data_IF_285868293881
#
_entry.id   IF_285868293881
#
_cell.length_a   1.000
_cell.length_b   1.000
_cell.length_c   1.000
_cell.angle_alpha   90.00
_cell.angle_beta   90.00
_cell.angle_gamma   90.00
#
_symmetry.space_group_name_H-M   'P 1'
#
loop_
_entity.id
_entity.type
_entity.pdbx_description
1 polymer ?
#
# COMPACT_ATOMS: atom_id res chain seq x y z
N UNK A 1 13.12 -4.18 -9.55
CA UNK A 1 11.90 -4.85 -9.57
C UNK A 1 10.74 -4.25 -8.95
N UNK A 2 9.21 -4.16 -9.00
CA UNK A 2 8.82 -3.99 -8.33
C UNK A 2 8.25 -4.97 -7.04
N UNK A 3 9.22 -5.92 -6.63
CA UNK A 3 9.09 -6.89 -6.13
C UNK A 3 10.46 -6.36 -4.87
N UNK A 4 11.62 -5.93 -5.48
CA UNK A 4 12.41 -5.13 -4.26
C UNK A 4 11.67 -3.98 -4.12
N UNK A 5 10.91 -3.13 -4.57
CA UNK A 5 10.35 -1.87 -3.54
C UNK A 5 9.23 -2.38 -2.73
N UNK A 6 8.64 -3.84 -2.78
CA UNK A 6 7.97 -3.99 -1.74
C UNK A 6 8.86 -5.26 -0.62
N UNK A 7 9.56 -5.38 -0.58
CA UNK A 7 10.67 -6.29 0.01
C UNK A 7 11.31 -5.08 0.91
N UNK A 8 10.68 -5.52 2.32
CA UNK A 8 11.66 -4.50 3.54
C UNK A 8 12.33 -5.34 4.35
N UNK A 9 13.98 -5.02 4.69
CA UNK A 9 14.59 -5.70 5.71
C UNK A 9 14.40 -5.29 7.08
N UNK A 10 14.05 -6.61 7.79
CA UNK A 10 13.84 -5.68 8.98
C UNK A 10 14.77 -5.64 10.04
N UNK A 11 15.09 -5.21 11.27
CA UNK A 11 16.71 -5.23 12.17
C UNK A 11 16.68 -6.14 12.82
N UNK A 12 15.80 -7.83 12.79
CA UNK A 12 16.15 -8.67 13.39
C UNK A 12 16.66 -9.63 12.07
N UNK A 13 16.58 -9.22 11.07
CA UNK A 13 16.95 -10.00 10.01
C UNK A 13 16.11 -10.86 8.95
N UNK A 14 14.61 -10.81 9.56
CA UNK A 14 13.22 -10.78 8.38
C UNK A 14 12.80 -10.02 7.91
N UNK A 15 12.18 -10.79 6.59
CA UNK A 15 11.87 -9.53 5.60
C UNK A 15 10.33 -9.87 5.55
N UNK A 16 9.72 -9.07 5.23
CA UNK A 16 8.28 -8.74 4.77
C UNK A 16 8.13 -8.00 3.81
N UNK A 17 6.73 -8.55 3.17
CA UNK A 17 6.29 -7.95 1.80
C UNK A 17 4.89 -7.36 2.60
N UNK A 18 4.72 -6.09 1.53
CA UNK A 18 4.01 -5.19 1.84
C UNK A 18 2.86 -4.41 0.56
N UNK A 19 1.51 -4.72 1.34
CA UNK A 19 0.78 -4.79 0.02
C UNK A 19 1.07 -2.87 -0.66
N UNK A 20 0.83 -3.18 -1.85
CA UNK A 20 0.15 -1.58 -2.67
C UNK A 20 -0.41 -0.65 -1.75
N UNK A 21 -0.30 0.51 -1.72
CA UNK A 21 -1.42 1.94 -1.42
C UNK A 21 -2.41 1.45 -2.19
N UNK A 22 -3.61 2.24 -1.77
CA UNK A 22 -4.69 2.15 -2.57
C UNK A 22 -4.87 3.85 -3.60
N UNK A 23 -5.23 4.06 -4.17
CA UNK A 23 -5.10 5.33 -5.16
C UNK A 23 -6.62 6.12 -4.93
N UNK A 24 -6.64 7.49 -5.21
CA UNK A 24 -8.16 7.91 -5.26
C UNK A 24 -8.12 9.06 -6.87
N UNK A 25 -8.68 8.49 -7.82
CA UNK A 25 -8.77 8.55 -9.22
C UNK A 25 -9.98 10.24 -9.38
N UNK A 26 -10.73 9.80 -8.52
CA UNK A 26 -11.17 11.39 -8.27
C UNK A 26 -11.06 12.31 -7.92
N UNK A 27 -9.73 12.18 -7.10
CA UNK A 27 -8.67 13.41 -6.36
C UNK A 27 -7.59 13.68 -7.66
N UNK A 28 -7.58 13.02 -8.45
CA UNK A 28 -6.18 13.16 -9.70
C UNK A 28 -6.18 14.48 -10.02
N UNK A 29 -5.38 15.38 -9.78
CA UNK A 29 -4.97 15.95 -10.42
C UNK A 29 -4.70 15.97 -12.00
N UNK A 30 -5.08 17.27 -12.87
CA UNK A 30 -4.72 16.48 -14.46
C UNK A 30 -3.43 15.99 -14.72
N UNK A 31 -2.63 16.27 -14.40
CA UNK A 31 -1.28 15.65 -14.72
C UNK A 31 -1.18 14.23 -14.02
N UNK A 32 -1.84 13.84 -13.09
CA UNK A 32 -2.14 12.64 -13.09
C UNK A 32 -2.46 11.74 -13.07
N UNK A 33 -4.19 12.08 -14.00
CA UNK A 33 -5.60 11.65 -14.31
C UNK A 33 -4.72 10.25 -15.77
N UNK A 34 -3.44 10.29 -16.42
CA UNK A 34 -3.32 9.71 -17.21
C UNK A 34 -2.39 8.09 -16.67
N UNK A 35 -1.80 8.67 -15.60
CA UNK A 35 -1.33 7.48 -14.47
C UNK A 35 -2.16 6.75 -13.97
N UNK A 36 -3.56 7.24 -13.47
CA UNK A 36 -4.20 7.08 -12.93
C UNK A 36 -4.98 5.88 -13.58
N UNK A 37 -5.32 6.45 -15.11
CA UNK A 37 -6.20 5.62 -15.61
C UNK A 37 -5.27 4.32 -15.65
N UNK A 38 -4.28 3.86 -15.72
CA UNK A 38 -3.43 2.63 -15.91
C UNK A 38 -2.88 1.84 -14.52
N UNK A 39 -3.01 2.89 -14.02
CA UNK A 39 -2.68 2.35 -12.40
C UNK A 39 -4.07 2.70 -11.36
N UNK A 40 -4.90 1.60 -11.63
CA UNK A 40 -5.73 1.34 -10.88
C UNK A 40 -6.31 0.91 -9.22
N UNK A 41 -7.14 1.05 -8.45
CA UNK A 41 -7.49 0.03 -7.33
C UNK A 41 -7.71 -1.54 -7.70
N UNK A 42 -8.28 -1.57 -9.05
CA UNK A 42 -8.65 -3.08 -9.58
C UNK A 42 -7.20 -3.51 -9.47
N UNK A 43 -6.25 -3.24 -9.90
CA UNK A 43 -4.89 -3.69 -10.79
C UNK A 43 -3.96 -3.77 -9.54
N UNK A 44 -4.09 -2.82 -8.17
CA UNK A 44 -3.44 -2.90 -7.43
C UNK A 44 -3.61 -4.09 -6.12
N UNK A 45 -5.26 -4.07 -6.46
CA UNK A 45 -5.46 -5.18 -5.45
C UNK A 45 -5.24 -6.68 -6.14
N UNK A 46 -5.14 -7.06 -7.55
CA UNK A 46 -4.58 -7.90 -8.11
C UNK A 46 -3.27 -8.27 -7.59
N UNK A 47 -2.39 -6.86 -7.91
CA UNK A 47 -0.76 -6.99 -7.54
C UNK A 47 -0.85 -7.39 -6.08
N UNK A 48 -1.26 -7.21 -5.22
CA UNK A 48 -1.14 -6.88 -3.63
C UNK A 48 -1.85 -8.77 -3.59
N UNK A 49 -2.95 -9.44 -4.25
CA UNK A 49 -2.94 -10.94 -4.43
C UNK A 49 -1.75 -11.82 -4.77
N UNK A 50 -1.07 -11.28 -5.88
CA UNK A 50 -0.55 -12.15 -6.00
C UNK A 50 1.28 -12.03 -5.25
N UNK A 51 1.19 -10.85 -4.69
CA UNK A 51 2.42 -10.66 -3.30
C UNK A 51 2.00 -11.39 -2.56
N UNK A 52 0.66 -11.32 -1.88
CA UNK A 52 0.78 -12.05 -0.67
C UNK A 52 0.54 -13.66 -1.16
N UNK A 53 0.53 -14.15 -2.22
CA UNK A 53 0.88 -15.67 -2.65
C UNK A 53 2.34 -16.09 -2.42
N UNK A 54 3.00 -15.08 -3.04
CA UNK A 54 4.70 -15.12 -2.96
C UNK A 54 5.24 -15.01 -1.48
N UNK A 55 4.55 -14.05 -0.74
CA UNK A 55 4.91 -14.14 0.36
C UNK A 55 4.59 -15.33 1.19
N UNK A 56 3.25 -16.02 0.70
CA UNK A 56 3.11 -17.36 1.52
C UNK A 56 3.97 -18.61 1.05
N UNK A 57 4.12 -18.55 -0.17
CA UNK A 57 5.32 -19.69 -0.81
C UNK A 57 6.90 -19.47 -0.39
N UNK A 58 7.37 -17.90 -0.13
CA UNK A 58 8.27 -17.96 0.85
C UNK A 58 8.96 -17.57 1.90
N UNK A 59 7.49 -18.09 2.47
CA UNK A 59 7.17 -18.41 4.56
C UNK A 59 7.93 -16.31 4.97
N UNK A 60 7.34 -15.89 3.98
CA UNK A 60 7.45 -14.45 4.76
C UNK A 60 6.42 -13.88 4.78
N UNK A 61 6.28 -13.19 5.87
CA UNK A 61 5.00 -12.26 6.77
C UNK A 61 4.76 -11.15 5.29
N UNK A 62 3.11 -10.95 5.00
CA UNK A 62 2.59 -10.04 4.42
C UNK A 62 1.86 -8.88 4.81
N UNK A 63 2.24 -7.81 5.10
CA UNK A 63 1.95 -6.64 6.16
C UNK A 63 0.67 -5.99 4.92
N UNK A 64 -0.40 -5.71 4.91
CA UNK A 64 -1.79 -4.84 4.38
C UNK A 64 -1.92 -3.74 5.44
N UNK A 65 -1.70 -2.57 5.53
CA UNK A 65 -2.24 -1.71 6.13
C UNK A 65 -3.26 -0.56 5.32
N UNK A 66 -3.50 -1.05 4.47
CA UNK A 66 -4.35 -0.01 3.58
C UNK A 66 -6.00 0.42 4.29
N UNK A 67 -6.38 -0.52 5.18
CA UNK A 67 -7.84 -0.68 5.63
C UNK A 67 -8.26 0.73 5.99
N UNK A 68 -7.59 1.40 6.99
CA UNK A 68 -7.81 2.76 7.32
C UNK A 68 -7.22 4.20 6.22
N UNK A 69 -6.80 3.77 5.11
CA UNK A 69 -6.63 4.50 4.36
C UNK A 69 -7.51 4.83 3.35
N UNK A 70 -8.72 4.05 3.45
CA UNK A 70 -9.30 4.11 2.11
C UNK A 70 -10.69 4.47 2.76
N UNK A 71 -11.25 4.89 1.70
CA UNK A 71 -12.75 5.46 1.88
C UNK A 71 -14.00 4.07 1.88
N UNK A 72 -15.19 4.59 1.72
CA UNK A 72 -16.04 3.40 1.67
C UNK A 72 -16.28 2.89 0.08
N UNK A 73 -15.53 3.22 -0.82
CA UNK A 73 -15.72 2.96 -2.32
C UNK A 73 -14.30 2.36 -2.44
N UNK A 74 -13.46 2.02 -1.53
CA UNK A 74 -12.02 1.20 -1.37
C UNK A 74 -11.06 2.12 -2.07
N UNK A 75 -11.28 3.11 -2.32
CA UNK A 75 -10.02 4.59 -2.76
C UNK A 75 -9.43 4.84 -1.87
N UNK A 76 -8.26 5.16 -1.89
CA UNK A 76 -7.35 6.10 -1.08
C UNK A 76 -8.43 7.61 -0.64
N UNK A 77 -8.10 7.74 0.42
CA UNK A 77 -9.15 8.83 1.12
C UNK A 77 -8.75 10.20 0.56
N UNK A 78 -9.64 10.80 0.16
CA UNK A 78 -8.51 12.27 -0.53
C UNK A 78 -8.19 13.15 0.19
N UNK A 79 -8.49 13.48 1.71
CA UNK A 79 -7.85 13.99 2.69
C UNK A 79 -6.22 13.50 3.12
N UNK A 80 -5.93 12.15 2.18
CA UNK A 80 -4.58 11.58 2.48
C UNK A 80 -3.95 11.37 1.56
N UNK A 81 -4.26 12.35 -0.06
CA UNK A 81 -3.73 12.62 -0.91
C UNK A 81 -3.66 14.11 -1.65
N UNK A 82 -2.59 13.86 -2.02
CA UNK A 82 -2.34 15.67 -2.63
C UNK A 82 -2.80 15.28 -4.31
N UNK A 83 -2.77 14.37 -4.81
CA UNK A 83 -3.08 14.41 -6.03
C UNK A 83 -3.49 12.95 -6.74
N UNK A 84 -3.78 11.74 -5.62
CA UNK A 84 -5.13 10.83 -5.77
C UNK A 84 -4.09 9.13 -5.80
N UNK A 85 -2.12 9.67 -5.91
CA UNK A 85 -1.14 8.55 -5.64
C UNK A 85 -0.34 8.73 -4.59
N UNK A 86 0.13 9.69 -4.32
CA UNK A 86 0.83 9.97 -3.21
C UNK A 86 0.36 10.56 -1.78
N UNK A 87 0.57 9.82 -0.38
CA UNK A 87 0.24 9.52 0.57
C UNK A 87 0.70 10.95 1.57
N UNK A 88 -0.45 11.82 1.79
CA UNK A 88 0.16 13.20 2.60
C UNK A 88 0.91 12.34 4.00
N UNK A 89 1.54 13.38 5.07
CA UNK A 89 2.19 12.82 6.04
C UNK A 89 0.79 12.46 7.07
N UNK A 90 -0.23 12.45 6.68
CA UNK A 90 -1.32 12.54 7.62
C UNK A 90 -2.09 11.14 7.23
N UNK A 91 -1.74 10.18 6.51
CA UNK A 91 -2.25 9.23 5.72
C UNK A 91 -1.18 8.07 6.55
N UNK A 92 0.24 8.59 6.42
CA UNK A 92 1.40 7.34 6.92
C UNK A 92 1.06 7.81 8.14
N UNK A 93 0.55 8.85 9.02
CA UNK A 93 0.81 9.28 10.71
C UNK A 93 -0.80 8.22 10.82
N UNK A 94 -1.71 7.90 10.06
CA UNK A 94 -2.87 6.28 10.68
C UNK A 94 -2.11 5.36 10.17
N UNK A 95 -1.62 4.70 9.19
CA UNK A 95 -0.92 3.46 8.92
C UNK A 95 0.33 3.31 9.77
N UNK A 96 0.90 4.20 10.23
CA UNK A 96 2.25 3.99 11.35
C UNK A 96 2.07 3.07 12.58
N UNK A 97 1.09 3.39 13.55
CA UNK A 97 1.08 2.79 14.27
C UNK A 97 0.88 1.15 14.32
N UNK A 98 -0.07 0.77 13.24
CA UNK A 98 -0.23 -0.59 12.58
C UNK A 98 1.11 -1.32 12.49
N UNK A 99 1.45 -0.56 11.52
CA UNK A 99 3.50 -1.10 11.17
C UNK A 99 4.06 -1.50 12.38
N UNK A 100 4.14 -0.62 13.14
CA UNK A 100 5.10 -0.58 14.32
C UNK A 100 4.73 -1.52 15.04
N UNK A 101 2.90 -2.07 15.67
CA UNK A 101 3.00 -2.98 16.17
C UNK A 101 2.80 -4.18 15.41
N UNK A 102 3.03 -4.47 14.37
CA UNK A 102 3.33 -5.86 13.09
C UNK A 102 4.51 -6.58 13.78
N UNK A 103 6.04 -4.76 13.60
CA UNK A 103 7.02 -5.35 13.44
C UNK A 103 7.36 -5.83 15.32
N UNK A 104 6.54 -4.66 15.89
CA UNK A 104 7.18 -5.61 17.55
C UNK A 104 6.58 -6.44 18.12
N UNK A 105 5.64 -7.02 17.20
CA UNK A 105 4.86 -8.48 17.38
C UNK A 105 5.95 -9.63 16.63
N UNK A 106 6.56 -9.26 15.94
CA UNK A 106 7.22 -10.48 14.61
C UNK A 106 8.20 -11.09 15.74
#
# INVERSE_FOLDING_TARGET
>A
TSLEKVLQPLPNGQMYLMADYPINEAAATPEMKPCLRVRTNEKIAQANAEVQKLAKSLHLHYIDVNAPLKDEQGRLRAEFTYEGMHIRPEGYRTIYPAIKEILMNA
#
